data_IF_040809070304
#
_entry.id   IF_040809070304
#
_cell.length_a   1.000
_cell.length_b   1.000
_cell.length_c   1.000
_cell.angle_alpha   90.00
_cell.angle_beta   90.00
_cell.angle_gamma   90.00
#
_symmetry.space_group_name_H-M   'P 1'
#
loop_
_entity.id
_entity.type
_entity.pdbx_description
1 polymer ?
#
# COMPACT_ATOMS: atom_id res chain seq x y z
N UNK A 1 1.40 -22.31 -1.26
CA UNK A 1 0.73 -21.71 -0.26
C UNK A 1 0.67 -20.23 -0.22
N UNK A 2 0.24 -19.69 0.62
CA UNK A 2 -0.19 -18.17 0.87
C UNK A 2 0.81 -18.14 1.76
N UNK A 3 1.69 -16.87 1.64
CA UNK A 3 2.34 -16.08 2.58
C UNK A 3 1.67 -15.73 4.37
N UNK A 4 2.12 -16.15 5.21
CA UNK A 4 1.72 -15.82 6.71
C UNK A 4 0.82 -14.49 7.07
N UNK A 5 -0.21 -14.32 7.90
CA UNK A 5 -0.77 -12.68 8.80
C UNK A 5 0.57 -11.96 7.96
N UNK A 6 0.50 -11.43 7.66
CA UNK A 6 1.61 -9.77 8.13
C UNK A 6 0.95 -8.72 9.25
N UNK A 7 -0.05 -8.63 9.71
CA UNK A 7 -0.96 -8.01 10.56
C UNK A 7 -1.91 -9.09 11.44
N UNK A 8 -1.74 -9.21 13.21
CA UNK A 8 -2.87 -9.37 13.76
C UNK A 8 -3.85 -8.23 13.73
N UNK A 9 -5.10 -8.70 12.58
CA UNK A 9 -6.09 -7.77 12.30
C UNK A 9 -6.82 -7.53 13.41
N UNK A 10 -7.22 -8.42 14.03
CA UNK A 10 -7.93 -8.78 15.05
C UNK A 10 -7.79 -7.97 16.21
N UNK A 11 -6.43 -8.16 16.82
CA UNK A 11 -5.95 -7.21 17.89
C UNK A 11 -6.18 -5.49 16.91
N UNK A 12 -6.10 -4.88 16.34
CA UNK A 12 -6.07 -3.52 15.53
C UNK A 12 -7.46 -3.37 15.76
N UNK A 13 -8.04 -4.09 14.94
CA UNK A 13 -9.97 -4.02 15.08
C UNK A 13 -10.92 -4.29 16.49
N UNK A 14 -9.58 -5.08 17.43
CA UNK A 14 -10.30 -4.63 19.06
C UNK A 14 -10.52 -3.36 19.58
N UNK A 15 -11.60 -3.12 20.16
CA UNK A 15 -12.08 -2.16 20.74
C UNK A 15 -10.85 -1.06 21.26
N UNK A 16 -10.67 0.20 21.65
CA UNK A 16 -9.98 0.72 21.83
C UNK A 16 -10.06 0.82 23.50
N UNK A 17 -9.15 0.88 24.40
CA UNK A 17 -9.53 0.71 26.09
C UNK A 17 -10.21 1.88 26.57
N UNK A 18 -11.00 1.65 27.23
CA UNK A 18 -11.61 2.89 27.60
C UNK A 18 -13.12 3.06 27.88
N UNK A 19 -13.93 3.99 27.83
CA UNK A 19 -15.36 4.25 27.75
C UNK A 19 -15.59 4.65 25.89
N UNK A 20 -14.85 4.91 25.04
CA UNK A 20 -15.23 5.11 23.55
C UNK A 20 -14.39 4.15 22.70
N UNK A 21 -14.64 2.75 22.31
CA UNK A 21 -14.72 2.04 21.53
C UNK A 21 -13.71 1.84 20.21
N UNK A 22 -13.92 3.77 19.64
CA UNK A 22 -13.43 3.98 18.46
C UNK A 22 -12.48 5.00 18.80
N UNK A 23 -12.54 5.12 20.22
CA UNK A 23 -11.48 6.22 20.48
C UNK A 23 -11.81 7.57 20.85
N UNK A 24 -10.10 8.63 20.33
CA UNK A 24 -10.43 9.83 19.77
C UNK A 24 -9.94 10.46 18.18
N UNK A 25 -10.74 11.12 17.95
CA UNK A 25 -9.97 12.14 16.59
C UNK A 25 -8.87 12.65 16.83
N UNK A 26 -7.47 11.91 16.73
CA UNK A 26 -6.17 12.34 16.59
C UNK A 26 -5.77 13.85 15.90
N UNK A 27 -6.71 14.46 15.29
CA UNK A 27 -6.42 15.32 14.21
C UNK A 27 -6.77 16.59 15.33
N UNK A 28 -7.77 16.39 16.60
CA UNK A 28 -7.82 17.76 17.50
C UNK A 28 -6.56 17.86 18.22
N UNK A 29 -6.06 16.49 18.33
CA UNK A 29 -4.62 16.59 19.67
C UNK A 29 -3.70 18.06 18.71
N UNK A 30 -3.87 19.31 19.20
CA UNK A 30 -3.10 20.27 18.37
C UNK A 30 -1.66 20.22 19.48
N UNK A 31 -1.35 19.21 20.52
CA UNK A 31 -0.02 19.25 21.54
C UNK A 31 1.28 19.11 20.36
N UNK A 32 2.04 19.64 20.73
CA UNK A 32 3.21 19.66 20.21
C UNK A 32 4.06 18.49 20.26
N UNK A 33 4.02 17.92 19.10
CA UNK A 33 4.72 16.86 18.94
C UNK A 33 3.67 15.56 18.89
N UNK A 34 2.46 15.66 18.87
CA UNK A 34 1.20 14.63 18.98
C UNK A 34 1.69 13.63 17.82
N UNK A 35 1.53 12.41 18.24
CA UNK A 35 1.95 10.77 17.38
C UNK A 35 1.20 10.87 15.72
N UNK A 36 0.40 11.34 15.83
CA UNK A 36 -0.76 11.27 15.19
C UNK A 36 -0.06 12.75 13.92
N UNK A 37 0.55 13.77 13.90
CA UNK A 37 1.23 14.32 13.26
C UNK A 37 2.64 14.12 13.13
N UNK A 38 3.14 13.52 14.02
CA UNK A 38 4.77 12.31 13.45
C UNK A 38 4.58 11.71 12.63
N UNK A 39 3.48 10.84 12.73
CA UNK A 39 2.97 9.65 11.96
C UNK A 39 2.83 10.43 10.10
N UNK A 40 2.05 11.81 10.10
CA UNK A 40 1.76 12.41 8.84
C UNK A 40 3.10 12.84 8.18
N UNK A 41 3.75 13.63 9.24
CA UNK A 41 5.04 14.02 8.99
C UNK A 41 5.88 12.91 8.55
N UNK A 42 6.58 12.06 8.94
CA UNK A 42 7.03 10.93 8.52
C UNK A 42 6.64 10.06 7.10
N UNK A 43 5.27 10.06 7.21
CA UNK A 43 5.10 9.30 5.54
C UNK A 43 5.49 10.75 4.53
N UNK A 44 5.61 11.66 4.84
CA UNK A 44 5.55 12.88 3.91
C UNK A 44 6.97 13.31 3.37
N UNK A 45 7.41 12.75 4.65
CA UNK A 45 9.54 12.81 4.23
C UNK A 45 9.92 11.43 3.78
N UNK A 46 9.23 10.58 3.66
CA UNK A 46 9.43 8.97 3.52
C UNK A 46 9.45 9.18 1.74
N UNK A 47 7.84 9.64 1.42
CA UNK A 47 7.45 10.00 0.32
C UNK A 47 8.26 10.74 -0.74
N UNK A 48 8.50 11.71 -0.21
CA UNK A 48 9.74 12.85 -0.77
C UNK A 48 11.14 11.88 -0.72
N UNK A 49 11.50 11.08 0.04
CA UNK A 49 12.64 10.71 -0.02
C UNK A 49 12.65 9.87 -1.64
N UNK A 50 11.67 8.82 -1.34
CA UNK A 50 11.28 8.16 -2.43
C UNK A 50 11.30 8.38 -4.32
N UNK A 51 10.58 9.38 -4.58
CA UNK A 51 10.66 10.66 -4.84
C UNK A 51 11.88 10.96 -5.85
N UNK A 52 12.66 11.52 -4.45
CA UNK A 52 14.09 11.86 -4.99
C UNK A 52 15.16 10.70 -5.12
N UNK A 53 15.18 9.64 -4.57
CA UNK A 53 16.07 8.43 -5.19
C UNK A 53 15.34 8.17 -6.72
N UNK A 54 14.10 8.71 -6.94
CA UNK A 54 13.61 7.68 -7.95
C UNK A 54 13.84 9.02 -8.93
N UNK A 55 13.90 10.28 -8.82
CA UNK A 55 14.57 11.07 -9.81
C UNK A 55 16.17 10.95 -10.26
N UNK A 56 16.97 10.35 -9.22
CA UNK A 56 18.33 9.96 -9.25
C UNK A 56 18.39 8.40 -9.75
N UNK A 57 17.43 7.76 -10.25
CA UNK A 57 17.98 6.69 -10.64
C UNK A 57 18.54 5.37 -9.64
N UNK A 58 17.99 5.80 -8.19
CA UNK A 58 18.69 5.42 -6.93
C UNK A 58 18.03 3.97 -6.57
N UNK A 59 18.32 2.71 -6.56
CA UNK A 59 17.25 1.72 -6.07
C UNK A 59 17.16 1.95 -4.33
N UNK A 60 17.86 2.69 -3.73
CA UNK A 60 17.98 2.51 -2.44
C UNK A 60 16.13 2.72 -2.13
N UNK A 61 16.04 2.50 -0.73
CA UNK A 61 14.45 2.31 -0.28
C UNK A 61 14.37 2.99 1.26
N UNK A 62 13.53 3.53 1.73
CA UNK A 62 13.44 3.96 3.13
C UNK A 62 12.67 2.92 4.05
N UNK A 63 13.21 1.23 4.04
CA UNK A 63 12.91 0.24 4.38
C UNK A 63 12.48 0.46 6.42
N UNK A 64 13.38 0.81 7.03
CA UNK A 64 13.34 1.66 8.39
C UNK A 64 11.94 2.19 8.96
N UNK A 65 12.06 3.25 7.74
CA UNK A 65 11.05 4.73 7.98
C UNK A 65 9.55 4.12 7.25
N UNK A 66 9.54 3.47 6.81
CA UNK A 66 8.22 2.38 6.62
C UNK A 66 7.73 1.36 7.80
N UNK A 67 9.03 0.58 8.43
CA UNK A 67 8.65 -0.04 9.50
C UNK A 67 8.43 0.72 10.27
N UNK A 68 8.45 2.08 10.80
CA UNK A 68 8.18 2.75 11.74
C UNK A 68 7.31 3.10 11.81
N UNK A 69 6.51 3.60 10.72
CA UNK A 69 5.35 3.72 10.16
C UNK A 69 4.04 2.80 10.49
N UNK A 70 4.59 1.87 10.20
CA UNK A 70 3.42 0.76 10.53
C UNK A 70 3.62 0.10 12.07
N UNK A 71 4.98 0.27 12.70
CA UNK A 71 4.60 0.47 14.23
C UNK A 71 3.66 1.71 14.93
N UNK A 72 4.03 2.53 14.81
CA UNK A 72 3.72 3.82 15.01
C UNK A 72 1.66 3.99 14.74
N UNK A 73 1.76 3.27 13.47
CA UNK A 73 0.10 3.07 12.95
C UNK A 73 -0.50 2.14 13.47
N UNK A 74 -0.26 1.13 14.06
CA UNK A 74 -0.52 0.09 15.32
C UNK A 74 -0.38 0.45 16.21
N UNK A 75 0.38 1.29 16.79
CA UNK A 75 0.10 1.51 18.43
C UNK A 75 -1.09 2.74 18.41
N UNK A 76 -1.71 3.43 17.64
CA UNK A 76 -2.05 4.61 17.19
C UNK A 76 -3.64 3.81 17.26
N UNK A 77 -3.63 2.89 16.32
CA UNK A 77 -5.12 2.08 16.22
C UNK A 77 -5.54 0.93 17.30
N UNK A 78 -4.41 0.18 17.67
CA UNK A 78 -4.85 -0.08 19.25
C UNK A 78 -5.00 0.68 20.33
N UNK A 79 -4.73 1.61 20.89
CA UNK A 79 -4.94 2.67 21.78
C UNK A 79 -5.42 3.92 21.78
N UNK A 80 -5.70 3.93 20.50
CA UNK A 80 -5.96 5.05 20.79
C UNK A 80 -7.02 5.28 19.83
N UNK A 81 -7.08 5.27 18.55
CA UNK A 81 -7.88 5.81 17.57
C UNK A 81 -7.93 4.73 16.32
N UNK A 82 -9.46 4.62 16.20
CA UNK A 82 -9.54 3.94 14.48
C UNK A 82 -9.73 5.14 13.83
N UNK A 83 -8.91 4.59 12.74
CA UNK A 83 -8.76 6.18 12.12
C UNK A 83 -8.56 5.38 10.52
N UNK A 84 -9.25 5.49 9.68
CA UNK A 84 -9.31 4.77 8.08
C UNK A 84 -7.61 5.96 7.66
N UNK A 85 -7.41 7.16 8.07
CA UNK A 85 -6.02 7.59 7.54
C UNK A 85 -4.69 6.69 8.08
N UNK A 86 -4.75 6.95 9.55
CA UNK A 86 -3.72 5.73 10.21
C UNK A 86 -3.82 4.26 8.85
N UNK A 87 -5.10 4.05 8.62
CA UNK A 87 -5.15 2.75 8.11
C UNK A 87 -4.41 2.52 6.85
N UNK A 88 -4.97 3.64 6.38
CA UNK A 88 -4.57 3.74 4.77
C UNK A 88 -3.00 3.83 5.09
N UNK A 89 -2.49 5.02 5.45
CA UNK A 89 -0.65 5.28 5.34
C UNK A 89 -0.38 3.69 5.87
N UNK A 90 -1.05 3.03 6.78
CA UNK A 90 -0.35 1.22 7.47
C UNK A 90 -0.28 0.33 5.73
N UNK A 91 -1.39 0.55 4.51
CA UNK A 91 -1.85 -0.32 3.55
C UNK A 91 -0.12 0.47 2.65
N UNK A 92 0.16 1.68 2.30
CA UNK A 92 1.40 1.96 2.05
C UNK A 92 2.18 1.64 2.44
N UNK A 93 2.83 1.37 3.80
CA UNK A 93 4.25 0.61 4.15
C UNK A 93 3.95 -0.82 4.10
N UNK A 94 2.77 -1.38 4.53
CA UNK A 94 2.92 -2.89 3.84
C UNK A 94 2.67 -3.01 2.30
N UNK A 95 2.44 -2.35 1.49
CA UNK A 95 2.93 -2.71 -0.12
C UNK A 95 4.17 -2.80 -0.40
N UNK A 96 4.69 -1.31 0.48
CA UNK A 96 6.28 -1.70 -0.12
C UNK A 96 7.18 -2.87 0.77
N UNK A 97 6.82 -3.28 2.31
CA UNK A 97 7.85 -3.91 2.99
C UNK A 97 7.25 -5.84 2.60
N UNK A 98 5.66 -5.43 1.93
CA UNK A 98 5.44 -6.81 2.35
C UNK A 98 4.57 -7.25 0.92
N UNK A 99 4.79 -6.41 0.07
CA UNK A 99 3.89 -6.71 -1.46
C UNK A 99 2.76 -7.10 -0.88
N UNK A 100 2.26 -8.53 -2.32
CA UNK A 100 0.88 -8.34 -2.39
C UNK A 100 -0.04 -9.27 -0.83
N UNK A 101 1.09 -10.03 0.08
CA UNK A 101 0.49 -10.42 1.35
C UNK A 101 0.42 -9.00 2.26
N UNK A 102 1.25 -8.43 2.48
CA UNK A 102 0.76 -6.77 2.86
C UNK A 102 -0.41 -5.93 2.49
N UNK A 103 -0.78 -6.04 1.02
CA UNK A 103 -2.03 -5.86 0.88
C UNK A 103 -3.32 -6.30 0.75
N UNK A 104 -3.07 -7.18 1.00
CA UNK A 104 -4.21 -8.42 1.40
C UNK A 104 -4.54 -8.13 3.07
N UNK A 105 -2.94 -8.04 3.86
CA UNK A 105 -3.53 -7.80 5.18
C UNK A 105 -4.17 -5.73 5.58
N UNK A 106 -3.56 -5.24 4.46
CA UNK A 106 -3.93 -3.79 4.95
C UNK A 106 -5.50 -3.56 4.56
N UNK A 107 -5.82 -4.20 3.37
CA UNK A 107 -7.59 -3.91 2.82
C UNK A 107 -8.37 -4.78 3.73
N UNK A 108 -7.40 -6.00 4.29
CA UNK A 108 -8.34 -6.71 5.23
C UNK A 108 -8.05 -5.57 6.76
N UNK A 109 -7.43 -5.29 7.09
CA UNK A 109 -8.05 -3.94 8.36
C UNK A 109 -8.78 -3.23 7.83
N UNK A 110 -8.64 -2.10 6.62
CA UNK A 110 -9.68 -1.06 6.61
C UNK A 110 -10.55 -1.98 6.10
N UNK A 111 -11.11 -2.98 5.68
CA UNK A 111 -12.56 -3.56 6.09
C UNK A 111 -13.16 -3.65 7.04
N UNK A 112 -12.18 -4.46 7.98
CA UNK A 112 -12.36 -5.02 9.90
C UNK A 112 -12.79 -3.49 10.65
N UNK A 113 -12.09 -2.21 9.97
CA UNK A 113 -12.69 -0.86 10.33
C UNK A 113 -13.82 -0.12 10.28
N UNK A 114 -13.99 -0.21 8.85
CA UNK A 114 -15.48 0.28 8.18
C UNK A 114 -16.45 -1.08 8.88
N UNK A 115 -16.13 -2.14 8.54
CA UNK A 115 -17.53 -3.05 9.28
C UNK A 115 -17.77 -3.06 10.79
N UNK A 116 -16.97 -2.50 11.78
CA UNK A 116 -16.99 -2.54 12.68
C UNK A 116 -16.88 -1.26 13.51
N UNK A 117 -16.90 -0.47 12.88
CA UNK A 117 -17.06 1.05 13.49
C UNK A 117 -17.48 2.16 12.72
N UNK A 118 -17.60 2.00 11.35
CA UNK A 118 -18.47 2.92 10.37
C UNK A 118 -18.96 4.21 11.30
N UNK A 119 -20.33 4.31 11.67
CA UNK A 119 -20.68 5.39 12.59
C UNK A 119 -19.49 6.41 13.73
N UNK A 120 -18.53 5.48 13.96
CA UNK A 120 -17.34 6.53 14.93
C UNK A 120 -16.24 6.31 14.30
N UNK A 121 -16.14 6.22 13.00
CA UNK A 121 -14.77 5.89 12.26
C UNK A 121 -14.29 7.35 12.20
N UNK A 122 -12.71 7.66 12.38
CA UNK A 122 -12.04 8.94 11.85
C UNK A 122 -11.76 8.73 10.59
N UNK A 123 -11.65 10.04 9.83
CA UNK A 123 -12.43 10.85 10.09
C UNK A 123 -13.79 10.91 10.37
N UNK A 124 -14.17 11.72 10.84
CA UNK A 124 -15.55 12.06 11.03
C UNK A 124 -16.55 12.72 9.63
N UNK A 125 -17.36 12.46 8.98
CA UNK A 125 -17.97 13.10 8.05
C UNK A 125 -18.01 14.97 8.42
N UNK A 126 -17.58 15.68 7.33
CA UNK A 126 -17.76 16.89 7.67
C UNK A 126 -18.47 17.39 6.75
N UNK A 127 -18.77 18.85 6.08
CA UNK A 127 -19.21 19.81 5.05
C UNK A 127 -19.47 19.22 3.98
N UNK A 128 -18.55 18.05 3.72
CA UNK A 128 -18.34 17.26 2.29
C UNK A 128 -19.12 15.58 2.47
N UNK A 129 -19.49 15.70 3.82
CA UNK A 129 -20.15 14.18 4.49
C UNK A 129 -19.29 13.22 4.42
N UNK A 130 -20.02 11.84 3.48
CA UNK A 130 -18.85 10.76 3.94
C UNK A 130 -17.54 11.25 2.92
N UNK A 131 -17.91 11.42 2.18
CA UNK A 131 -16.34 11.70 0.90
C UNK A 131 -15.24 12.10 2.23
N UNK A 132 -15.20 13.00 3.09
CA UNK A 132 -14.19 13.54 4.12
C UNK A 132 -13.51 12.03 4.97
N UNK A 133 -14.72 11.65 5.00
CA UNK A 133 -14.32 10.06 5.63
C UNK A 133 -13.46 9.31 4.83
N UNK A 134 -13.94 9.13 3.94
CA UNK A 134 -13.55 7.98 2.74
C UNK A 134 -12.25 8.74 2.10
N UNK A 135 -11.93 9.51 2.21
CA UNK A 135 -10.90 10.44 1.40
C UNK A 135 -9.46 10.03 1.63
N UNK A 136 -8.75 9.35 2.69
CA UNK A 136 -7.80 8.76 2.68
C UNK A 136 -7.32 7.05 2.03
N UNK A 137 -9.14 6.72 1.73
CA UNK A 137 -8.83 5.57 0.99
C UNK A 137 -8.81 5.83 -0.42
N UNK A 138 -9.29 6.64 -0.62
CA UNK A 138 -9.96 7.35 -1.85
C UNK A 138 -8.32 7.94 -3.11
N UNK A 139 -7.64 8.32 -1.40
CA UNK A 139 -6.19 9.16 -2.16
C UNK A 139 -5.15 7.68 -2.35
N UNK A 140 -5.57 6.13 -2.12
CA UNK A 140 -4.57 4.99 -2.27
C UNK A 140 -4.77 5.18 -3.89
N UNK A 141 -6.15 5.11 -4.08
CA UNK A 141 -6.21 4.11 -5.79
C UNK A 141 -6.27 5.85 -6.45
N UNK A 142 -6.72 7.02 -6.19
CA UNK A 142 -6.86 8.11 -6.82
C UNK A 142 -7.93 8.88 -7.35
N UNK A 143 -8.03 9.98 -7.58
CA UNK A 143 -8.93 10.41 -7.89
C UNK A 143 -8.25 12.03 -8.70
N UNK A 144 -8.78 11.53 -10.33
CA UNK A 144 -8.40 12.54 -11.47
C UNK A 144 -6.63 12.36 -11.76
N UNK A 145 -6.33 11.18 -10.57
CA UNK A 145 -4.82 10.93 -11.50
C UNK A 145 -4.50 10.02 -10.24
N UNK A 146 -3.27 9.42 -10.58
CA UNK A 146 -2.72 8.24 -9.63
C UNK A 146 -2.32 8.14 -8.43
N UNK A 147 -3.46 7.64 -7.78
CA UNK A 147 -3.09 7.33 -6.08
C UNK A 147 -1.89 6.72 -5.67
N UNK A 148 -1.79 6.79 -3.95
CA UNK A 148 -0.06 6.78 -3.68
C UNK A 148 0.25 5.15 -3.74
N UNK A 149 -0.89 4.51 -3.75
CA UNK A 149 -0.23 2.80 -4.02
C UNK A 149 -0.04 2.74 -5.30
N UNK A 150 -0.67 3.09 -6.28
CA UNK A 150 0.15 3.03 -8.08
C UNK A 150 1.60 2.47 -8.42
N UNK A 151 2.28 3.96 -7.52
CA UNK A 151 3.62 3.78 -8.06
C UNK A 151 3.96 2.18 -7.33
N UNK A 152 3.72 1.99 -6.12
CA UNK A 152 4.50 1.00 -5.01
C UNK A 152 3.80 -0.12 -5.50
N UNK A 153 2.71 -0.34 -6.40
CA UNK A 153 2.29 -1.45 -6.79
C UNK A 153 2.97 -1.98 -8.02
N UNK A 154 3.51 -1.25 -8.58
CA UNK A 154 4.17 -1.54 -10.32
C UNK A 154 5.60 -1.48 -10.10
N UNK A 155 5.48 -1.22 -8.82
CA UNK A 155 7.45 -1.69 -8.06
C UNK A 155 7.39 -2.84 -7.58
N UNK A 156 6.16 -3.66 -6.71
CA UNK A 156 6.17 -4.80 -6.41
C UNK A 156 6.98 -5.79 -7.21
N UNK A 157 8.06 -6.99 -6.98
CA UNK A 157 8.60 -7.99 -7.74
C UNK A 157 7.84 -9.06 -7.58
N UNK A 158 7.75 -9.16 -9.54
CA UNK A 158 6.62 -10.31 -9.61
C UNK A 158 7.85 -11.41 -10.48
N UNK A 159 8.81 -11.25 -10.28
CA UNK A 159 9.94 -11.99 -10.97
C UNK A 159 11.05 -12.15 -10.12
N UNK A 160 11.10 -13.28 -8.92
CA UNK A 160 12.18 -13.19 -8.11
C UNK A 160 13.25 -14.29 -8.34
N UNK A 161 14.12 -14.07 -9.45
CA UNK A 161 15.19 -14.08 -9.94
C UNK A 161 16.22 -14.68 -8.35
N UNK A 162 17.06 -15.47 -9.18
CA UNK A 162 18.63 -15.50 -8.18
C UNK A 162 19.71 -14.15 -8.09
N UNK A 163 19.69 -13.62 -9.58
CA UNK A 163 20.51 -12.41 -9.03
C UNK A 163 19.74 -11.55 -9.27
N UNK A 164 18.86 -10.90 -9.82
CA UNK A 164 17.74 -10.26 -10.25
C UNK A 164 16.58 -10.27 -9.75
N UNK A 165 15.94 -9.37 -9.26
CA UNK A 165 14.57 -9.40 -9.31
C UNK A 165 13.96 -8.47 -10.37
N UNK A 166 12.66 -8.48 -10.78
CA UNK A 166 11.93 -7.72 -11.55
C UNK A 166 10.57 -7.37 -11.55
N UNK A 167 10.12 -5.95 -11.28
CA UNK A 167 8.75 -5.77 -10.93
C UNK A 167 8.32 -5.05 -12.21
N UNK A 168 6.90 -4.91 -12.07
CA UNK A 168 5.89 -4.91 -13.08
C UNK A 168 6.36 -4.03 -14.38
N UNK A 169 6.87 -2.78 -13.75
CA UNK A 169 7.58 -1.82 -14.13
C UNK A 169 8.43 -2.18 -15.65
N UNK A 170 9.90 -2.65 -14.68
CA UNK A 170 10.45 -3.51 -15.80
C UNK A 170 10.30 -4.23 -16.79
N UNK A 171 9.00 -5.13 -16.43
CA UNK A 171 9.04 -5.93 -17.34
C UNK A 171 8.35 -5.29 -18.39
N UNK A 172 7.39 -4.11 -18.28
CA UNK A 172 6.64 -3.71 -19.33
C UNK A 172 7.54 -2.76 -19.73
N UNK A 173 9.07 -2.35 -19.50
CA UNK A 173 9.90 -1.39 -19.99
C UNK A 173 10.56 -2.56 -20.86
N UNK A 174 10.60 -3.50 -20.32
CA UNK A 174 11.42 -4.60 -21.67
C UNK A 174 10.57 -4.99 -22.62
N UNK A 175 9.41 -5.21 -22.57
CA UNK A 175 8.75 -5.54 -24.00
C UNK A 175 8.61 -4.23 -24.87
N UNK A 176 8.57 -2.98 -24.17
CA UNK A 176 8.62 -2.32 -24.98
C UNK A 176 10.10 -1.80 -25.88
N UNK A 177 10.68 -1.98 -24.82
CA UNK A 177 12.32 -2.12 -25.27
C UNK A 177 12.89 -3.06 -26.51
N UNK A 178 12.24 -4.31 -26.21
CA UNK A 178 12.57 -5.80 -27.02
C UNK A 178 11.27 -5.24 -28.68
N UNK A 179 10.68 -3.86 -28.67
CA UNK A 179 9.99 -4.00 -30.01
C UNK A 179 10.59 -2.79 -30.64
N UNK A 180 11.65 -2.08 -30.12
CA UNK A 180 12.31 -0.79 -30.79
C UNK A 180 13.84 -2.07 -31.73
N UNK A 181 13.87 -0.62 -32.70
CA UNK A 181 15.21 -0.98 -33.73
C UNK A 181 16.40 -1.36 -33.36
N UNK A 182 17.52 -2.27 -33.43
CA UNK A 182 18.44 -2.52 -33.07
C UNK A 182 19.25 -1.60 -32.35
N UNK A 183 19.31 -0.35 -32.90
CA UNK A 183 20.14 0.71 -32.39
C UNK A 183 19.94 1.56 -31.02
N UNK A 184 18.35 2.06 -31.01
CA UNK A 184 17.51 2.73 -30.59
C UNK A 184 17.37 1.20 -29.20
N UNK A 185 17.42 -0.01 -29.53
CA UNK A 185 17.13 -0.91 -28.31
C UNK A 185 18.63 -1.10 -27.53
N UNK A 186 20.01 -1.20 -28.57
CA UNK A 186 21.26 -0.92 -27.90
C UNK A 186 20.85 0.09 -27.03
N UNK A 187 20.49 1.33 -27.17
CA UNK A 187 20.55 2.43 -26.47
C UNK A 187 20.21 2.72 -25.45
N UNK A 188 18.88 1.84 -25.27
CA UNK A 188 18.20 1.68 -24.39
C UNK A 188 18.92 1.08 -23.15
N UNK A 189 19.56 -0.42 -23.28
CA UNK A 189 20.31 -1.34 -22.66
C UNK A 189 21.43 -0.56 -22.39
N UNK A 190 21.97 -0.17 -22.83
CA UNK A 190 23.49 0.91 -22.29
C UNK A 190 22.55 1.75 -21.21
N UNK A 191 21.75 2.43 -21.61
CA UNK A 191 20.65 3.23 -20.29
C UNK A 191 20.62 2.56 -19.17
N UNK A 192 20.77 1.31 -18.84
CA UNK A 192 20.06 0.26 -18.01
C UNK A 192 18.62 -0.12 -18.20
N UNK A 193 18.40 -0.19 -19.30
CA UNK A 193 16.61 -0.58 -19.28
C UNK A 193 16.57 -1.84 -19.14
N UNK A 194 16.05 -2.74 -18.67
CA UNK A 194 15.86 -4.05 -18.77
C UNK A 194 15.97 -5.06 -19.70
N UNK A 195 16.82 -5.81 -20.27
CA UNK A 195 16.57 -6.62 -21.12
C UNK A 195 15.53 -7.67 -20.98
N UNK A 196 14.84 -8.04 -21.89
CA UNK A 196 13.27 -8.95 -22.08
C UNK A 196 14.14 -10.58 -22.25
N UNK A 197 14.93 -10.72 -22.71
CA UNK A 197 15.31 -12.05 -22.46
C UNK A 197 16.45 -12.52 -21.12
N UNK A 198 16.69 -11.61 -20.69
CA UNK A 198 17.22 -11.66 -19.24
C UNK A 198 15.79 -12.02 -18.03
N UNK A 199 14.59 -11.13 -18.37
CA UNK A 199 13.53 -10.87 -17.16
C UNK A 199 12.80 -13.03 -17.97
N UNK A 200 12.93 -12.96 -18.77
CA UNK A 200 12.48 -14.30 -19.14
C UNK A 200 13.50 -15.32 -18.30
N UNK A 201 14.80 -15.26 -18.57
CA UNK A 201 15.86 -16.38 -17.90
C UNK A 201 15.36 -16.27 -16.35
N UNK A 202 15.46 -14.95 -15.74
CA UNK A 202 14.95 -14.79 -14.21
C UNK A 202 13.66 -15.20 -13.97
N UNK A 203 12.62 -14.70 -14.86
CA UNK A 203 11.67 -16.37 -14.62
C UNK A 203 11.33 -17.53 -14.54
N UNK A 204 12.11 -18.17 -16.04
CA UNK A 204 12.39 -19.18 -15.66
C UNK A 204 12.85 -20.35 -14.70
N UNK A 205 13.82 -19.45 -14.45
CA UNK A 205 14.61 -19.88 -12.70
C UNK A 205 13.74 -20.07 -11.52
N UNK A 206 12.80 -19.26 -11.39
CA UNK A 206 11.87 -19.33 -10.24
C UNK A 206 11.28 -21.17 -9.75
N UNK A 207 10.99 -20.93 -8.89
CA UNK A 207 11.01 -21.80 -7.97
C UNK A 207 9.36 -22.19 -8.01
N UNK A 208 8.90 -22.95 -8.49
CA UNK A 208 7.28 -23.65 -8.58
C UNK A 208 6.66 -22.81 -7.30
N UNK A 209 7.10 -23.34 -6.26
CA UNK A 209 6.59 -23.34 -5.26
C UNK A 209 6.63 -21.47 -4.67
N UNK A 210 7.43 -20.73 -4.95
CA UNK A 210 7.92 -19.43 -5.31
C UNK A 210 6.62 -18.63 -6.20
N UNK A 211 6.29 -19.50 -7.24
CA UNK A 211 5.42 -18.59 -8.11
C UNK A 211 3.98 -19.10 -7.73
N UNK A 212 3.78 -20.38 -6.70
CA UNK A 212 2.17 -20.88 -6.37
C UNK A 212 2.04 -19.65 -5.30
N UNK A 213 3.05 -19.67 -4.26
CA UNK A 213 2.77 -18.44 -3.05
C UNK A 213 2.69 -17.27 -3.47
N UNK A 214 3.23 -16.35 -4.73
CA UNK A 214 3.20 -15.39 -5.34
C UNK A 214 1.33 -15.55 -5.90
N UNK A 215 1.00 -16.24 -6.47
CA UNK A 215 -0.28 -16.23 -7.17
C UNK A 215 -1.17 -16.30 -6.25
N UNK A 216 -0.62 -17.01 -5.43
CA UNK A 216 -2.40 -16.86 -3.75
C UNK A 216 -2.25 -15.72 -3.09
N UNK A 217 -0.75 -15.46 -2.73
CA UNK A 217 -0.91 -13.83 -2.51
C UNK A 217 -1.76 -12.65 -3.41
N UNK A 218 -1.53 -12.67 -4.61
CA UNK A 218 -2.36 -11.42 -5.56
C UNK A 218 -3.54 -12.34 -5.48
N UNK A 219 -4.07 -13.51 -5.64
CA UNK A 219 -5.81 -13.57 -5.54
C UNK A 219 -6.03 -13.00 -4.33
N UNK A 220 -5.57 -13.47 -3.17
CA UNK A 220 -6.28 -12.99 -2.04
C UNK A 220 -6.15 -11.57 -1.38
N UNK A 221 -5.46 -10.86 -2.08
CA UNK A 221 -5.04 -9.08 -2.15
C UNK A 221 -6.26 -8.76 -2.93
N UNK A 222 -6.57 -9.37 -4.35
CA UNK A 222 -7.64 -8.86 -4.99
C UNK A 222 -8.96 -9.20 -4.45
N UNK A 223 -9.10 -10.68 -3.51
CA UNK A 223 -10.36 -10.57 -2.85
C UNK A 223 -11.23 -9.87 -1.93
N UNK A 224 -9.49 -9.53 -0.99
CA UNK A 224 -9.53 -8.60 0.16
C UNK A 224 -10.24 -7.03 -0.48
N UNK A 225 -9.20 -6.74 -1.86
CA UNK A 225 -9.63 -5.29 -2.17
C UNK A 225 -11.02 -5.47 -2.50
N UNK A 226 -11.60 -6.71 -3.57
CA UNK A 226 -12.61 -6.46 -4.01
C UNK A 226 -13.87 -6.44 -2.46
N UNK A 227 -13.75 -7.40 -1.21
CA UNK A 227 -14.45 -7.12 -0.52
C UNK A 227 -14.50 -5.72 0.51
N UNK A 228 -13.42 -5.10 0.53
CA UNK A 228 -13.08 -3.58 0.53
C UNK A 228 -14.39 -2.45 -0.19
N UNK A 229 -14.07 -2.90 -1.43
CA UNK A 229 -15.01 -2.30 -2.35
C UNK A 229 -16.60 -2.38 -1.80
N UNK A 230 -16.75 -3.73 -2.06
CA UNK A 230 -18.36 -4.03 -1.71
C UNK A 230 -18.91 -3.57 -0.47
N UNK A 231 -17.95 -3.26 0.97
CA UNK A 231 -18.54 -2.50 1.49
C UNK A 231 -18.54 -0.90 2.13
N UNK A 232 -17.79 -0.94 1.10
CA UNK A 232 -17.64 0.79 1.03
C UNK A 232 -18.62 1.52 -0.23
N UNK A 233 -18.88 0.39 -0.87
CA UNK A 233 -20.34 0.61 -1.66
C UNK A 233 -21.50 0.80 -0.79
N UNK A 234 -21.46 -0.36 -0.27
CA UNK A 234 -22.67 -0.41 0.89
C UNK A 234 -22.74 1.10 2.14
N UNK A 235 -21.63 1.38 2.14
CA UNK A 235 -22.10 2.44 3.32
C UNK A 235 -21.93 3.48 3.22
N UNK A 236 -21.50 3.95 1.57
CA UNK A 236 -20.79 5.55 1.07
C UNK A 236 -22.15 5.56 -0.08
N UNK A 237 -22.73 4.63 -1.08
CA UNK A 237 -23.23 4.70 -1.50
C UNK A 237 -22.35 5.79 -3.11
N UNK A 238 -23.23 6.76 -3.57
CA UNK A 238 -22.70 7.38 -4.34
C UNK A 238 -21.34 8.30 -4.22
N UNK A 239 -20.42 8.21 -2.83
CA UNK A 239 -19.72 8.97 -2.60
C UNK A 239 -18.54 7.46 -1.86
N UNK A 240 -18.84 6.46 -2.76
CA UNK A 240 -17.97 5.28 -2.54
C UNK A 240 -16.63 5.56 -3.49
N UNK A 241 -15.36 5.42 -2.72
CA UNK A 241 -13.90 5.71 -3.21
C UNK A 241 -14.24 5.16 -4.58
N UNK A 242 -13.28 5.62 -5.92
CA UNK A 242 -13.20 4.80 -6.97
C UNK A 242 -12.31 3.05 -7.23
N UNK A 243 -12.97 2.19 -7.73
CA UNK A 243 -12.48 0.93 -7.05
C UNK A 243 -11.38 0.60 -8.93
#
# INVERSE_FOLDING_TARGET
MQTPAILDIEALAAPVPGPAPYGEDLRSDFTSGADFQRLRDLRTRVRAQERAADAADDETRPVAEWREILALGTELLTGRSKDLEIAAMMVEGLARLHGYAGLRDGFGLIHALVERYWDGLFPEPDEDGVATRVRPVTGLNGEGGEGTLIQPLRRIPLIHGQQRHYALWQILQAGEVAGLDPDQRQQRLNGGAADLEAVRASAQDMPAAAVDTLLADIAAAQEAFQALCRILDERCGPDSPPS
#
